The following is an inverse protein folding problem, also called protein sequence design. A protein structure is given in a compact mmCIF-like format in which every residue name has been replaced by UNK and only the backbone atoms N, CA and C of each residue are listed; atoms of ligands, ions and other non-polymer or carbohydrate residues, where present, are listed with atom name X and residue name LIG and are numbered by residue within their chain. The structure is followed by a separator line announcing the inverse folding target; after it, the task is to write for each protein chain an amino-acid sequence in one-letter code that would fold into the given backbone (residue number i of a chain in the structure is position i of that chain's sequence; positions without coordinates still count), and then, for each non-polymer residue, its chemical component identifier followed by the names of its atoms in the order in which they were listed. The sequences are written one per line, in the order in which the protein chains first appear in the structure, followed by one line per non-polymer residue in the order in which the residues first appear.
data_IF_845425120917
#
_entry.id   IF_845425120917
#
_cell.length_a   1.000
_cell.length_b   1.000
_cell.length_c   1.000
_cell.angle_alpha   90.00
_cell.angle_beta   90.00
_cell.angle_gamma   90.00
#
_symmetry.space_group_name_H-M   'P 1'
#
loop_
_entity.id
_entity.type
_entity.pdbx_description
1 polymer ?
#
# COMPACT_ATOMS: atom_id res chain seq x y z
N UNK A 1 -62.32 -20.14 7.44
CA UNK A 1 -61.34 -19.86 7.36
C UNK A 1 -60.27 -20.10 7.68
N UNK A 2 -59.15 -20.09 6.20
CA UNK A 2 -57.78 -20.61 7.32
C UNK A 2 -56.84 -19.49 6.44
N UNK A 3 -56.19 -19.00 8.05
CA UNK A 3 -55.14 -17.93 8.18
C UNK A 3 -53.95 -18.20 7.17
N UNK A 4 -53.67 -17.75 6.07
CA UNK A 4 -52.32 -17.66 5.09
C UNK A 4 -51.06 -16.91 6.79
N UNK A 5 -50.31 -17.93 7.48
CA UNK A 5 -49.11 -17.04 8.26
C UNK A 5 -48.08 -17.34 6.71
N UNK A 6 -47.42 -15.70 6.17
CA UNK A 6 -46.69 -16.18 5.43
C UNK A 6 -45.50 -15.43 5.64
N UNK A 7 -43.97 -16.40 6.55
CA UNK A 7 -42.73 -15.98 7.06
C UNK A 7 -42.20 -15.53 6.34
N UNK A 8 -42.06 -13.87 6.30
CA UNK A 8 -41.41 -13.14 5.64
C UNK A 8 -39.86 -13.17 6.23
N UNK A 9 -38.84 -14.04 5.81
CA UNK A 9 -37.41 -14.20 5.90
C UNK A 9 -36.35 -13.46 6.10
N UNK A 10 -36.15 -12.34 6.64
CA UNK A 10 -35.26 -11.08 6.62
C UNK A 10 -34.00 -11.82 6.25
N UNK A 11 -33.18 -11.83 5.16
CA UNK A 11 -31.83 -12.35 5.44
C UNK A 11 -30.96 -11.42 5.65
N UNK A 12 -30.20 -11.65 6.70
CA UNK A 12 -29.07 -10.81 7.10
C UNK A 12 -28.46 -11.01 6.07
N UNK A 13 -28.05 -10.17 5.26
CA UNK A 13 -26.79 -9.83 4.20
C UNK A 13 -25.66 -8.86 5.37
N UNK A 14 -24.74 -10.03 5.95
CA UNK A 14 -23.64 -9.99 6.44
C UNK A 14 -22.80 -9.16 5.26
N UNK A 15 -22.49 -7.80 5.08
CA UNK A 15 -22.07 -7.16 4.09
C UNK A 15 -20.77 -7.21 5.29
N UNK A 16 -19.34 -8.24 4.59
CA UNK A 16 -18.25 -8.12 5.37
C UNK A 16 -18.09 -6.33 4.67
N UNK A 17 -17.65 -5.57 5.49
CA UNK A 17 -17.42 -4.67 5.64
C UNK A 17 -15.66 -4.83 5.96
N UNK A 18 -14.50 -4.92 4.71
CA UNK A 18 -13.38 -5.14 4.58
C UNK A 18 -13.07 -3.58 5.18
N UNK A 19 -12.52 -3.85 6.69
CA UNK A 19 -11.35 -2.44 6.52
C UNK A 19 -10.44 -2.26 5.97
N UNK A 20 -10.23 -1.17 5.19
CA UNK A 20 -8.67 -1.11 4.26
C UNK A 20 -7.92 -0.93 5.00
N UNK A 21 -6.28 -1.50 5.06
CA UNK A 21 -5.41 -1.47 5.60
C UNK A 21 -5.22 0.42 5.29
N UNK A 22 -5.20 1.25 6.65
CA UNK A 22 -4.54 2.42 6.73
C UNK A 22 -3.27 2.99 6.62
N UNK A 23 -2.55 3.73 5.79
CA UNK A 23 -1.72 4.10 5.96
C UNK A 23 -1.58 5.59 6.04
N UNK A 24 -0.75 5.63 6.83
CA UNK A 24 0.04 7.54 7.34
C UNK A 24 -2.02 8.22 7.37
N UNK A 25 -2.97 7.76 7.55
CA UNK A 25 -4.51 8.13 7.31
C UNK A 25 -5.37 7.80 6.13
N UNK A 26 -4.03 6.95 5.19
CA UNK A 26 -4.72 6.89 3.65
C UNK A 26 -5.31 5.04 3.75
N UNK A 27 -6.91 5.38 3.74
CA UNK A 27 -7.34 4.14 3.45
C UNK A 27 -7.24 3.20 1.57
N UNK A 28 -6.51 2.47 1.88
CA UNK A 28 -6.50 1.60 0.83
C UNK A 28 -7.67 1.14 0.20
N UNK A 29 -8.41 1.02 -1.01
CA UNK A 29 -9.59 0.67 -1.86
C UNK A 29 -10.37 1.67 -1.63
N UNK A 30 -10.56 2.16 -1.20
CA UNK A 30 -11.70 3.45 -0.55
C UNK A 30 -11.20 5.03 -0.66
N UNK A 31 -9.96 5.83 -0.47
CA UNK A 31 -9.39 6.74 -0.58
C UNK A 31 -9.32 7.41 -2.03
N UNK A 32 -10.32 8.21 -2.25
CA UNK A 32 -10.31 8.64 -3.84
C UNK A 32 -9.37 9.75 -3.80
N UNK A 33 -9.35 9.96 -5.25
CA UNK A 33 -8.23 11.57 -5.74
C UNK A 33 -8.66 12.74 -5.01
N UNK A 34 -9.68 12.88 -5.07
CA UNK A 34 -10.65 14.12 -4.60
C UNK A 34 -10.64 14.54 -2.62
N UNK A 35 -10.55 13.34 -1.92
CA UNK A 35 -10.57 12.99 -0.89
C UNK A 35 -9.06 13.16 -0.93
N UNK A 36 -7.86 12.78 -1.06
CA UNK A 36 -6.38 12.73 -1.42
C UNK A 36 -6.43 14.22 -0.98
N UNK A 37 -6.43 15.22 -1.73
CA UNK A 37 -6.43 16.54 -1.98
C UNK A 37 -7.03 17.64 -1.04
N UNK A 38 -7.95 16.79 -0.52
CA UNK A 38 -8.36 17.59 1.02
C UNK A 38 -7.60 17.47 1.95
N UNK A 39 -7.03 16.18 2.16
CA UNK A 39 -6.54 15.63 3.07
C UNK A 39 -4.76 16.46 2.93
N UNK A 40 -4.21 16.46 2.17
CA UNK A 40 -2.82 16.75 1.82
C UNK A 40 -2.58 17.59 0.38
N UNK A 41 -1.49 18.26 0.45
CA UNK A 41 -0.99 18.85 -0.32
C UNK A 41 -0.46 18.44 -1.76
N UNK A 42 -0.75 17.65 -2.16
CA UNK A 42 -0.97 16.19 -3.32
C UNK A 42 -0.54 17.04 -5.09
N UNK A 43 0.43 16.66 -5.11
CA UNK A 43 1.01 16.96 -6.71
C UNK A 43 0.68 16.09 -7.22
N UNK A 44 -0.24 16.19 -8.62
CA UNK A 44 0.41 15.33 -9.96
C UNK A 44 1.53 15.07 -10.88
N UNK A 45 1.82 13.35 -10.89
CA UNK A 45 2.91 13.38 -11.15
C UNK A 45 2.64 12.46 -12.46
N UNK A 46 1.65 11.96 -12.65
CA UNK A 46 1.24 11.18 -14.02
C UNK A 46 0.33 10.35 -13.75
N UNK A 47 0.29 9.02 -14.80
CA UNK A 47 -0.41 8.11 -14.84
C UNK A 47 0.09 6.72 -14.79
N UNK A 48 -0.08 6.03 -13.65
CA UNK A 48 0.33 4.71 -13.53
C UNK A 48 0.20 3.75 -14.76
N UNK A 49 1.15 3.13 -15.47
CA UNK A 49 1.13 2.14 -16.26
C UNK A 49 0.69 0.75 -16.17
N UNK A 50 0.22 0.53 -15.43
CA UNK A 50 -0.59 -0.46 -14.54
C UNK A 50 -1.34 -0.68 -14.40
N UNK A 51 -2.08 0.51 -13.25
CA UNK A 51 -2.87 0.33 -13.07
C UNK A 51 -3.84 1.50 -13.41
N UNK A 52 -3.55 2.17 -14.26
CA UNK A 52 -4.13 3.12 -15.62
C UNK A 52 -5.11 4.37 -14.76
N UNK A 53 -4.59 4.18 -13.43
CA UNK A 53 -5.23 5.53 -12.83
C UNK A 53 -3.90 6.90 -12.64
N UNK A 54 -4.26 7.48 -11.76
CA UNK A 54 -3.16 8.89 -11.50
C UNK A 54 -2.42 8.41 -10.35
N UNK A 55 -1.19 9.12 -9.98
CA UNK A 55 -0.27 9.20 -9.62
C UNK A 55 -0.31 10.46 -8.73
N UNK A 56 0.49 10.30 -7.20
CA UNK A 56 0.48 12.04 -6.76
C UNK A 56 1.79 11.54 -5.94
N UNK A 57 2.77 12.75 -5.37
CA UNK A 57 3.44 13.45 -4.61
C UNK A 57 2.77 13.51 -3.85
N UNK A 58 3.03 13.02 -2.35
CA UNK A 58 3.13 14.31 -1.20
C UNK A 58 4.63 14.57 -0.57
N UNK A 59 4.25 16.01 -0.21
CA UNK A 59 5.39 16.14 0.71
C UNK A 59 5.48 15.67 2.01
N UNK A 60 6.58 15.08 2.47
CA UNK A 60 7.04 14.22 3.39
C UNK A 60 6.47 15.15 4.92
N UNK A 61 6.74 16.20 4.67
CA UNK A 61 6.57 17.21 6.05
C UNK A 61 5.16 17.35 6.28
N UNK A 62 4.03 17.46 5.26
CA UNK A 62 2.33 17.54 5.29
C UNK A 62 1.76 16.00 6.44
N UNK A 63 3.02 14.86 7.10
CA UNK A 63 2.62 13.48 7.29
C UNK A 63 3.19 13.21 8.34
N UNK A 64 4.10 14.54 8.67
CA UNK A 64 4.68 13.95 9.95
C UNK A 64 5.18 12.59 10.59
N UNK A 65 6.31 11.83 9.92
CA UNK A 65 6.82 10.59 9.75
C UNK A 65 8.02 11.01 9.74
N UNK A 66 8.93 11.17 10.79
CA UNK A 66 10.35 10.99 11.13
C UNK A 66 10.96 10.34 10.21
N UNK A 67 11.67 10.06 9.30
CA UNK A 67 12.65 9.94 8.43
C UNK A 67 12.42 9.69 7.12
N UNK A 68 10.92 9.83 6.61
CA UNK A 68 10.39 9.89 5.41
C UNK A 68 11.00 10.59 4.26
N UNK A 69 11.46 10.24 3.40
CA UNK A 69 12.04 10.60 2.22
C UNK A 69 10.96 10.60 1.26
N UNK A 70 10.53 10.44 0.84
CA UNK A 70 9.06 10.61 -0.27
C UNK A 70 7.94 9.14 -0.17
N UNK A 71 7.13 10.01 -0.34
CA UNK A 71 5.98 9.41 -0.56
C UNK A 71 5.02 9.65 -1.88
N UNK A 72 4.69 8.54 -2.03
CA UNK A 72 3.15 8.99 -3.46
C UNK A 72 2.50 8.00 -3.34
N UNK A 73 1.42 8.36 -3.67
CA UNK A 73 -0.15 7.62 -3.98
C UNK A 73 -0.35 6.81 -5.39
N UNK A 74 -0.69 6.05 -5.26
CA UNK A 74 -0.83 5.51 -6.55
C UNK A 74 -2.49 5.34 -6.83
N UNK A 75 -3.66 5.65 -7.68
CA UNK A 75 -4.66 5.21 -7.99
C UNK A 75 -5.07 3.89 -9.23
N UNK A 76 -6.17 4.09 -9.47
CA UNK A 76 -6.58 2.46 -10.11
C UNK A 76 -7.57 4.08 -11.06
N UNK A 77 -8.32 2.86 -12.18
CA UNK A 77 -9.02 3.70 -13.09
C UNK A 77 -10.33 4.34 -12.51
N UNK A 78 -11.01 3.27 -11.37
CA UNK A 78 -12.21 4.07 -10.74
C UNK A 78 -11.64 5.30 -9.66
N UNK A 79 -10.62 5.47 -9.67
CA UNK A 79 -9.82 6.70 -8.90
C UNK A 79 -10.25 6.13 -7.12
N UNK A 80 -9.93 4.98 -6.89
CA UNK A 80 -9.75 4.44 -5.45
C UNK A 80 -7.91 3.93 -5.27
N UNK A 81 -7.64 4.76 -4.34
CA UNK A 81 -6.18 4.16 -3.93
C UNK A 81 -5.75 3.00 -3.58
N UNK A 82 -4.85 2.67 -4.39
CA UNK A 82 -4.52 1.09 -4.80
C UNK A 82 -2.99 1.13 -3.83
N UNK A 83 -2.25 1.57 -3.79
CA UNK A 83 -0.45 1.50 -3.33
C UNK A 83 -0.47 2.90 -3.08
N UNK A 84 0.41 3.13 -1.86
CA UNK A 84 1.31 4.12 -1.23
C UNK A 84 2.51 3.16 -0.89
N UNK A 85 3.72 4.00 -1.49
CA UNK A 85 4.99 4.07 -1.84
C UNK A 85 5.73 5.24 -0.95
N UNK A 86 6.41 4.73 -0.10
CA UNK A 86 7.09 5.16 0.96
C UNK A 86 8.68 4.74 0.31
N UNK A 87 9.83 6.15 0.68
CA UNK A 87 11.15 6.00 1.05
C UNK A 87 11.55 6.35 2.30
N UNK A 88 12.58 5.40 2.83
CA UNK A 88 13.31 5.59 3.87
C UNK A 88 14.41 5.33 3.87
N UNK A 89 15.41 5.83 4.93
CA UNK A 89 16.98 5.39 5.36
C UNK A 89 16.96 3.80 5.41
N UNK A 90 17.83 3.47 4.78
CA UNK A 90 18.10 1.90 4.60
C UNK A 90 18.87 1.40 5.94
N UNK A 91 19.28 2.42 6.80
CA UNK A 91 19.85 2.54 7.96
C UNK A 91 18.47 2.19 9.37
N UNK A 92 17.42 2.09 8.52
CA UNK A 92 16.17 1.99 9.55
C UNK A 92 15.35 0.38 9.02
N UNK A 93 15.89 -0.36 8.32
CA UNK A 93 15.47 -1.54 7.94
C UNK A 93 14.74 -2.66 8.84
N UNK A 94 16.15 -2.65 9.61
CA UNK A 94 15.39 -3.60 10.98
C UNK A 94 14.46 -2.97 11.93
N UNK A 95 14.20 -1.94 12.21
CA UNK A 95 13.04 -1.59 12.95
C UNK A 95 12.10 -1.17 11.97
N UNK A 96 11.80 -0.79 11.15
CA UNK A 96 10.51 -0.90 10.26
C UNK A 96 10.38 -2.52 10.13
N UNK A 97 10.77 -3.16 9.45
CA UNK A 97 10.63 -5.06 9.82
C UNK A 97 10.10 -5.18 11.11
N UNK A 98 10.63 -4.94 12.18
CA UNK A 98 9.77 -5.18 13.29
C UNK A 98 8.63 -4.40 13.90
N UNK A 99 8.69 -3.35 13.47
CA UNK A 99 7.47 -2.16 13.57
C UNK A 99 5.97 -3.19 12.40
N UNK A 100 6.55 -3.11 11.42
CA UNK A 100 5.71 -3.89 10.78
C UNK A 100 4.99 -5.75 10.96
N UNK A 101 6.04 -6.37 11.69
CA UNK A 101 5.98 -7.36 12.02
C UNK A 101 5.19 -7.65 13.05
N UNK A 102 4.82 -6.66 13.99
CA UNK A 102 3.94 -6.47 15.36
C UNK A 102 2.48 -6.31 14.63
N UNK A 103 2.17 -6.05 13.91
CA UNK A 103 1.10 -5.22 13.32
C UNK A 103 0.58 -6.23 11.86
N UNK A 104 1.62 -6.80 11.18
CA UNK A 104 1.24 -7.58 9.99
C UNK A 104 1.43 -9.41 9.71
N UNK A 105 1.04 -10.07 8.82
CA UNK A 105 1.47 -11.06 9.14
C UNK A 105 2.99 -11.13 8.07
N UNK A 106 4.06 -11.55 8.16
CA UNK A 106 4.96 -11.90 7.78
C UNK A 106 4.82 -13.19 7.24
N UNK A 107 5.24 -13.22 5.15
CA UNK A 107 4.97 -14.46 4.85
C UNK A 107 6.01 -14.40 3.61
N UNK A 108 7.16 -13.36 3.40
CA UNK A 108 8.81 -13.46 3.13
C UNK A 108 9.56 -13.22 4.08
N UNK A 109 10.98 -13.78 3.93
CA UNK A 109 11.97 -13.03 4.30
C UNK A 109 13.42 -13.66 3.55
N UNK A 110 13.88 -12.16 3.00
CA UNK A 110 15.24 -12.81 2.71
C UNK A 110 16.20 -12.01 2.98
N UNK A 111 17.31 -11.98 3.93
CA UNK A 111 18.04 -11.19 4.61
C UNK A 111 19.61 -11.48 4.01
N UNK A 112 19.86 -11.86 3.10
CA UNK A 112 21.06 -12.66 3.00
C UNK A 112 22.32 -11.48 3.85
N UNK A 113 23.84 -12.30 4.32
CA UNK A 113 24.55 -11.43 5.19
C UNK A 113 24.86 -10.21 4.02
N UNK A 114 25.21 -10.25 2.52
CA UNK A 114 25.74 -9.44 1.93
C UNK A 114 24.39 -9.64 0.32
N UNK A 115 23.96 -8.13 0.29
CA UNK A 115 23.08 -8.19 -0.96
C UNK A 115 22.08 -7.38 -0.77
N UNK A 116 20.97 -7.55 -1.36
CA UNK A 116 19.84 -7.23 -1.39
C UNK A 116 18.61 -8.13 -0.07
N UNK A 117 18.35 -7.09 0.77
CA UNK A 117 17.38 -7.19 1.55
C UNK A 117 16.03 -7.19 1.17
N UNK A 118 14.98 -8.26 1.70
CA UNK A 118 13.90 -7.52 1.45
C UNK A 118 12.62 -8.89 2.51
N UNK A 119 11.42 -7.96 2.64
CA UNK A 119 10.65 -8.55 4.18
C UNK A 119 8.87 -8.44 3.07
N UNK A 120 8.19 -9.30 3.13
CA UNK A 120 6.74 -9.40 2.60
C UNK A 120 6.09 -9.32 3.84
N UNK A 121 5.01 -8.78 4.19
CA UNK A 121 3.75 -8.89 5.08
C UNK A 121 2.49 -8.61 4.25
N UNK A 122 1.66 -9.34 4.56
CA UNK A 122 0.30 -9.04 4.17
C UNK A 122 -0.74 -8.62 5.20
N UNK A 123 -1.68 -7.79 5.05
CA UNK A 123 -2.84 -7.79 6.03
C UNK A 123 -4.35 -7.81 5.11
N UNK A 124 -5.16 -8.74 4.88
CA UNK A 124 -5.91 -9.13 4.13
C UNK A 124 -5.56 -9.08 2.62
N UNK A 125 -6.03 -7.92 1.48
CA UNK A 125 -6.10 -8.19 0.56
C UNK A 125 -4.89 -6.97 0.28
N UNK A 126 -4.16 -6.47 0.93
CA UNK A 126 -2.98 -5.75 1.36
C UNK A 126 -1.69 -6.34 1.41
N UNK A 127 -0.20 -6.43 -0.10
CA UNK A 127 0.81 -6.54 0.42
C UNK A 127 1.79 -5.53 0.77
N UNK A 128 2.51 -5.84 1.62
CA UNK A 128 3.67 -5.08 2.29
C UNK A 128 4.87 -5.21 1.61
N UNK A 129 5.68 -4.77 1.12
CA UNK A 129 7.04 -5.10 0.56
C UNK A 129 8.15 -4.35 1.05
N UNK A 130 8.47 -4.34 1.83
CA UNK A 130 10.19 -3.75 2.21
C UNK A 130 11.38 -4.44 1.26
N UNK A 131 12.16 -3.58 0.79
CA UNK A 131 13.09 -3.91 -0.32
C UNK A 131 14.20 -2.86 0.19
N UNK A 132 15.82 -3.31 0.39
CA UNK A 132 16.78 -2.72 0.60
C UNK A 132 17.82 -3.26 -0.02
N UNK A 133 18.00 -2.03 -0.83
CA UNK A 133 19.16 -2.92 -2.49
C UNK A 133 20.39 -2.63 -1.12
N UNK A 134 21.58 -3.36 -1.84
CA UNK A 134 22.60 -3.53 -1.59
C UNK A 134 23.28 -1.76 -1.74
N UNK A 135 22.88 -1.40 -3.12
CA UNK A 135 24.03 -0.54 -3.71
C UNK A 135 22.99 1.02 -3.21
N UNK A 136 22.07 1.13 -2.68
CA UNK A 136 21.60 2.33 -2.40
C UNK A 136 21.76 2.60 -0.74
N UNK A 137 21.25 3.91 -0.50
CA UNK A 137 21.19 4.16 1.40
C UNK A 137 19.64 4.79 1.33
N UNK A 138 19.21 4.09 0.64
CA UNK A 138 17.16 4.47 0.83
C UNK A 138 17.02 2.96 0.72
N UNK A 139 15.63 2.52 1.18
CA UNK A 139 14.73 1.68 0.81
C UNK A 139 13.32 1.75 0.71
N UNK A 140 12.51 1.16 0.26
CA UNK A 140 11.31 1.22 -0.45
C UNK A 140 10.61 0.21 1.19
N UNK A 141 9.66 1.08 0.95
CA UNK A 141 8.07 0.50 2.17
C UNK A 141 6.89 0.60 1.09
N UNK A 142 6.08 -0.64 0.50
CA UNK A 142 5.27 -0.54 -0.24
C UNK A 142 3.99 -1.21 -0.04
N UNK A 143 2.97 -0.46 -0.10
CA UNK A 143 1.81 -1.20 0.38
C UNK A 143 1.05 -0.90 -1.05
N UNK A 144 0.29 -2.16 -1.11
CA UNK A 144 -0.40 -2.11 -2.00
C UNK A 144 -1.17 -3.30 -2.31
N UNK A 145 -2.79 -3.14 -2.59
CA UNK A 145 -3.76 -4.32 -2.87
C UNK A 145 -3.15 -4.95 -3.58
N UNK A 146 -3.58 -6.60 -3.76
CA UNK A 146 -2.98 -7.75 -4.05
C UNK A 146 -3.46 -8.02 -5.51
N UNK A 147 -4.70 -7.39 -6.16
CA UNK A 147 -5.04 -7.49 -7.14
C UNK A 147 -4.59 -6.78 -8.48
N UNK A 148 -3.68 -5.63 -7.67
CA UNK A 148 -2.97 -4.30 -8.21
C UNK A 148 -1.24 -5.01 -8.74
N UNK A 149 -0.73 -5.91 -7.51
CA UNK A 149 0.34 -6.64 -7.13
C UNK A 149 1.27 -6.58 -8.59
N UNK A 150 1.04 -6.85 -9.58
CA UNK A 150 1.69 -6.95 -11.06
C UNK A 150 2.55 -5.69 -11.74
N UNK A 151 2.06 -4.80 -10.85
CA UNK A 151 2.61 -3.67 -10.89
C UNK A 151 4.16 -3.96 -10.24
N UNK A 152 4.53 -4.41 -8.76
CA UNK A 152 5.56 -3.97 -8.26
C UNK A 152 6.54 -5.58 -9.32
N UNK A 153 5.96 -6.61 -9.60
CA UNK A 153 6.87 -7.35 -10.11
C UNK A 153 8.01 -7.14 -11.18
N UNK A 154 7.11 -5.99 -12.13
CA UNK A 154 7.73 -5.35 -13.54
C UNK A 154 8.48 -4.14 -12.92
N UNK A 155 8.13 -3.37 -11.81
CA UNK A 155 9.10 -2.30 -11.81
C UNK A 155 10.08 -2.84 -10.63
N UNK A 156 9.92 -3.74 -10.43
CA UNK A 156 11.07 -3.98 -8.74
C UNK A 156 12.26 -4.16 -9.99
N UNK A 157 12.00 -5.03 -11.41
CA UNK A 157 12.46 -5.54 -12.09
C UNK A 157 13.11 -4.32 -13.15
N UNK A 158 12.65 -3.58 -13.48
CA UNK A 158 13.04 -2.67 -14.29
C UNK A 158 13.94 -1.58 -13.71
N UNK A 159 13.54 -1.27 -12.46
CA UNK A 159 14.54 -0.27 -11.64
C UNK A 159 15.51 -0.60 -11.04
N UNK A 160 15.82 -2.01 -11.09
CA UNK A 160 17.11 -2.71 -11.11
C UNK A 160 18.05 -2.68 -12.41
N UNK A 161 17.74 -2.28 -13.51
CA UNK A 161 18.26 -2.29 -14.81
C UNK A 161 18.55 -0.89 -14.76
N UNK A 162 18.16 0.34 -14.49
CA UNK A 162 18.16 1.64 -14.95
C UNK A 162 19.11 2.77 -13.68
N UNK A 163 19.75 1.94 -12.89
CA UNK A 163 21.12 2.29 -11.96
C UNK A 163 22.73 1.99 -11.80
#
# INVERSE_FOLDING_TARGET
MGKFVSILLLSLMSTSSFAGTTIFGMELGELSTDQLKKMFPATYIGVNRFTEGKMYSIPVKSVGVSGLKRLKTVFNKDRKLVGVLAVMPKSRFNQITQELNSQYKMVRQNIPYVGRRDVKFVDGPTEILLEAPSTSSEMSVNYILKKEVLFTSIEAMLLLKLS
#
